data_IF_475310558132
#
_entry.id   IF_475310558132
#
_cell.length_a   1.000
_cell.length_b   1.000
_cell.length_c   1.000
_cell.angle_alpha   90.00
_cell.angle_beta   90.00
_cell.angle_gamma   90.00
#
_symmetry.space_group_name_H-M   'P 1'
#
loop_
_entity.id
_entity.type
_entity.pdbx_description
1 polymer ?
#
# COMPACT_ATOMS: atom_id res chain seq x y z
N UNK A 1 -10.97 0.42 -2.07
CA UNK A 1 -12.04 -0.46 -2.32
C UNK A 1 -12.45 -1.37 -3.62
N UNK A 2 -12.75 -2.11 -3.83
CA UNK A 2 -12.60 -3.27 -5.09
C UNK A 2 -14.35 -3.01 -5.31
N UNK A 3 -14.59 -2.79 -6.83
CA UNK A 3 -15.39 -2.21 -7.78
C UNK A 3 -15.97 -3.17 -8.74
N UNK A 4 -17.14 -4.04 -8.45
CA UNK A 4 -17.24 -5.23 -9.42
C UNK A 4 -18.10 -4.57 -10.96
N UNK A 5 -17.09 -4.90 -12.04
CA UNK A 5 -16.90 -4.70 -13.55
C UNK A 5 -18.49 -4.72 -14.33
N UNK A 6 -19.22 -5.65 -13.60
CA UNK A 6 -20.44 -6.01 -13.86
C UNK A 6 -21.62 -4.39 -13.40
N UNK A 7 -21.34 -4.47 -12.58
CA UNK A 7 -22.41 -3.10 -12.33
C UNK A 7 -21.46 -1.81 -12.86
N UNK A 8 -20.80 -1.84 -13.91
CA UNK A 8 -20.15 -0.63 -14.28
C UNK A 8 -20.24 -1.10 -15.85
N UNK A 9 -19.87 -1.66 -16.65
CA UNK A 9 -20.53 -2.17 -17.30
C UNK A 9 -22.00 -2.82 -17.36
N UNK A 10 -23.08 -2.43 -18.07
CA UNK A 10 -24.05 -3.39 -18.37
C UNK A 10 -24.18 -3.80 -19.32
N UNK A 11 -24.91 -5.24 -19.53
CA UNK A 11 -24.96 -6.30 -20.43
C UNK A 11 -25.49 -5.61 -21.57
N UNK A 12 -26.15 -4.12 -21.85
CA UNK A 12 -26.56 -3.34 -22.68
C UNK A 12 -25.28 -3.08 -23.18
N UNK A 13 -24.79 -2.07 -22.68
CA UNK A 13 -23.28 -1.18 -23.14
C UNK A 13 -22.57 -2.59 -24.01
N UNK A 14 -22.60 -3.75 -23.57
CA UNK A 14 -22.00 -5.06 -24.94
C UNK A 14 -22.67 -5.05 -25.78
N UNK A 15 -23.80 -4.45 -25.95
CA UNK A 15 -24.61 -3.88 -27.25
C UNK A 15 -24.15 -3.06 -28.05
N UNK A 16 -23.68 -2.21 -27.65
CA UNK A 16 -23.39 -0.82 -28.02
C UNK A 16 -21.61 -0.41 -28.59
N UNK A 17 -21.37 -1.51 -28.44
CA UNK A 17 -20.23 -1.74 -29.19
C UNK A 17 -19.65 -3.30 -28.99
N UNK A 18 -19.62 -3.70 -30.39
CA UNK A 18 -19.70 -5.21 -30.67
C UNK A 18 -18.44 -5.81 -30.28
N UNK A 19 -17.41 -5.47 -29.94
CA UNK A 19 -16.01 -6.23 -29.48
C UNK A 19 -16.40 -6.18 -27.99
N UNK A 20 -16.51 -5.71 -27.00
CA UNK A 20 -16.84 -6.25 -25.74
C UNK A 20 -17.34 -7.33 -25.17
N UNK A 21 -18.95 -7.16 -26.56
CA UNK A 21 -19.72 -8.28 -26.31
C UNK A 21 -19.46 -9.83 -26.85
N UNK A 22 -18.15 -9.45 -27.64
CA UNK A 22 -17.27 -10.82 -27.79
C UNK A 22 -16.04 -10.94 -26.98
N UNK A 23 -16.13 -10.73 -25.90
CA UNK A 23 -15.08 -10.81 -24.99
C UNK A 23 -15.56 -12.13 -23.90
N UNK A 24 -14.92 -13.04 -24.06
CA UNK A 24 -14.98 -14.32 -23.69
C UNK A 24 -15.41 -14.53 -22.03
N UNK A 25 -14.37 -13.46 -21.36
CA UNK A 25 -15.14 -13.36 -19.82
C UNK A 25 -14.61 -11.89 -19.70
N UNK A 26 -15.45 -11.18 -19.28
CA UNK A 26 -14.95 -9.54 -18.62
C UNK A 26 -14.68 -9.93 -17.53
N UNK A 27 -13.43 -8.90 -17.62
CA UNK A 27 -12.92 -8.85 -15.91
C UNK A 27 -14.20 -8.23 -14.90
N UNK A 28 -13.85 -9.38 -13.59
CA UNK A 28 -15.30 -8.97 -12.65
C UNK A 28 -15.34 -7.91 -11.81
N UNK A 29 -13.83 -7.47 -11.31
CA UNK A 29 -13.45 -6.88 -10.18
C UNK A 29 -12.53 -5.77 -10.67
N UNK A 30 -11.59 -4.27 -10.10
CA UNK A 30 -11.20 -3.56 -10.36
C UNK A 30 -10.60 -2.59 -9.26
N UNK A 31 -9.30 -1.95 -8.75
CA UNK A 31 -8.86 -1.26 -8.00
C UNK A 31 -9.07 0.00 -8.02
N UNK A 32 -9.44 0.69 -7.25
CA UNK A 32 -9.58 2.18 -7.04
C UNK A 32 -8.47 2.76 -6.20
N UNK A 33 -7.23 3.82 -6.95
CA UNK A 33 -5.93 4.09 -6.26
C UNK A 33 -6.13 5.76 -6.23
N UNK A 34 -7.09 6.34 -5.49
CA UNK A 34 -7.76 7.78 -5.99
C UNK A 34 -8.37 8.21 -7.13
N UNK A 35 -7.75 9.04 -8.25
CA UNK A 35 -8.25 9.11 -9.46
C UNK A 35 -8.06 7.87 -10.45
N UNK A 36 -6.92 6.94 -10.11
CA UNK A 36 -6.27 5.57 -10.76
C UNK A 36 -7.46 4.57 -10.43
N UNK A 37 -7.70 3.91 -11.88
CA UNK A 37 -8.26 2.63 -11.82
C UNK A 37 -7.19 1.71 -12.54
N UNK A 38 -7.23 0.73 -11.30
CA UNK A 38 -6.43 -0.36 -11.96
C UNK A 38 -6.77 -1.91 -11.81
N UNK A 39 -6.55 -2.70 -12.88
CA UNK A 39 -6.59 -3.78 -13.87
C UNK A 39 -5.42 -4.40 -13.76
N UNK A 40 -5.78 -5.90 -13.57
CA UNK A 40 -4.39 -7.19 -13.92
C UNK A 40 -5.99 -7.98 -14.92
N UNK A 41 -5.39 -7.43 -16.12
CA UNK A 41 -5.77 -7.92 -17.46
C UNK A 41 -5.33 -9.56 -17.55
N UNK A 42 -5.71 -10.42 -18.19
CA UNK A 42 -5.50 -11.94 -18.74
C UNK A 42 -5.15 -11.78 -20.32
N UNK A 43 -4.42 -12.15 -20.95
CA UNK A 43 -4.28 -12.41 -22.03
C UNK A 43 -5.20 -12.76 -22.87
N UNK A 44 -6.65 -12.96 -22.51
CA UNK A 44 -7.65 -13.45 -23.25
C UNK A 44 -8.36 -11.96 -23.19
N UNK A 45 -8.03 -10.76 -22.62
CA UNK A 45 -8.50 -9.79 -22.77
C UNK A 45 -7.50 -8.43 -23.28
N UNK A 46 -6.46 -9.01 -23.69
CA UNK A 46 -5.09 -8.17 -24.61
C UNK A 46 -6.42 -6.99 -25.54
N UNK A 47 -6.98 -7.92 -26.86
CA UNK A 47 -7.44 -7.72 -27.91
C UNK A 47 -8.68 -6.50 -27.55
N UNK A 48 -9.13 -6.74 -26.20
CA UNK A 48 -10.01 -5.55 -25.60
C UNK A 48 -9.62 -4.51 -24.98
N UNK A 49 -8.36 -4.23 -24.27
CA UNK A 49 -7.90 -3.97 -23.10
C UNK A 49 -8.15 -2.29 -23.84
N UNK A 50 -8.06 -1.79 -24.63
CA UNK A 50 -8.22 -0.42 -24.81
C UNK A 50 -10.16 0.23 -25.04
N UNK A 51 -11.00 -0.58 -25.24
CA UNK A 51 -12.27 -0.66 -24.96
C UNK A 51 -12.37 -1.02 -23.61
N UNK A 52 -12.20 -1.76 -22.55
CA UNK A 52 -12.25 -2.12 -21.60
C UNK A 52 -11.63 -0.74 -20.45
N UNK A 53 -10.14 -0.51 -21.27
CA UNK A 53 -9.80 1.13 -20.33
C UNK A 53 -10.89 2.19 -20.57
N UNK A 54 -11.60 2.69 -21.95
CA UNK A 54 -12.68 3.58 -22.18
C UNK A 54 -13.83 3.69 -21.27
N UNK A 55 -14.29 2.57 -21.19
CA UNK A 55 -15.19 2.31 -20.43
C UNK A 55 -15.13 2.57 -18.98
N UNK A 56 -14.55 1.87 -18.51
CA UNK A 56 -13.67 2.35 -17.00
C UNK A 56 -13.74 3.89 -17.10
N UNK A 57 -13.12 4.54 -17.27
CA UNK A 57 -12.77 5.97 -17.14
C UNK A 57 -14.02 6.70 -17.38
N UNK A 58 -15.19 6.36 -18.31
CA UNK A 58 -16.37 6.96 -18.32
C UNK A 58 -17.44 6.84 -17.34
N UNK A 59 -17.35 5.61 -16.76
CA UNK A 59 -18.38 5.28 -16.10
C UNK A 59 -17.63 4.96 -14.18
N UNK A 60 -16.46 5.02 -14.50
CA UNK A 60 -15.62 4.90 -13.07
C UNK A 60 -15.86 6.54 -12.56
N UNK A 61 -16.90 7.43 -11.60
CA UNK A 61 -17.07 8.85 -11.38
C UNK A 61 -15.34 8.77 -10.62
N UNK A 62 -15.31 10.38 -10.91
CA UNK A 62 -13.66 10.50 -10.81
C UNK A 62 -12.98 9.65 -10.81
N UNK A 63 -12.69 8.81 -11.64
CA UNK A 63 -11.64 8.38 -12.55
C UNK A 63 -10.46 9.67 -13.73
N UNK A 64 -9.89 9.29 -13.67
CA UNK A 64 -8.94 10.29 -14.48
C UNK A 64 -7.96 9.24 -15.60
N UNK A 65 -7.41 8.45 -14.93
CA UNK A 65 -6.89 7.33 -15.36
C UNK A 65 -6.54 5.76 -14.98
N UNK A 66 -6.49 4.45 -16.36
CA UNK A 66 -7.20 3.49 -16.30
C UNK A 66 -5.58 2.81 -16.85
N UNK A 67 -5.49 2.07 -16.00
CA UNK A 67 -4.01 1.55 -16.10
C UNK A 67 -4.26 0.03 -15.94
N UNK A 68 -3.55 -0.85 -16.49
CA UNK A 68 -3.02 -2.58 -16.37
C UNK A 68 -1.69 -2.34 -16.18
N UNK A 69 -1.74 -3.62 -14.96
CA UNK A 69 -0.75 -4.54 -14.64
C UNK A 69 0.01 -4.96 -15.74
N UNK A 70 1.44 -4.80 -16.24
CA UNK A 70 1.78 -5.34 -17.18
C UNK A 70 2.56 -7.10 -16.87
N UNK A 71 3.16 -6.62 -16.07
CA UNK A 71 4.41 -8.16 -15.59
C UNK A 71 3.69 -8.22 -14.33
N UNK A 72 4.32 -9.61 -13.54
CA UNK A 72 4.09 -10.27 -12.09
C UNK A 72 5.69 -9.89 -11.62
N UNK A 73 6.57 -9.71 -12.20
CA UNK A 73 7.89 -9.09 -11.72
C UNK A 73 8.27 -7.82 -10.69
N UNK A 74 7.53 -8.04 -9.43
CA UNK A 74 8.00 -7.08 -8.49
C UNK A 74 9.07 -7.53 -7.77
N UNK A 75 10.43 -6.35 -8.67
CA UNK A 75 11.28 -6.22 -7.91
C UNK A 75 11.47 -5.91 -6.79
N UNK A 76 12.75 -6.19 -5.86
CA UNK A 76 13.04 -6.18 -4.55
C UNK A 76 12.20 -4.87 -3.62
N UNK A 77 11.75 -3.94 -4.62
CA UNK A 77 10.26 -2.62 -3.86
C UNK A 77 9.08 -3.00 -4.24
N UNK A 78 8.95 -4.55 -4.86
CA UNK A 78 7.30 -5.06 -4.87
C UNK A 78 6.29 -3.47 -5.74
N UNK A 79 7.03 -3.04 -6.79
CA UNK A 79 6.67 -2.23 -7.65
C UNK A 79 6.11 -2.92 -8.91
N UNK A 80 5.09 -2.82 -9.88
CA UNK A 80 4.91 -3.26 -10.58
C UNK A 80 4.92 -2.88 -11.97
N UNK A 81 5.11 -2.68 -13.35
CA UNK A 81 5.13 -2.52 -14.26
C UNK A 81 3.55 -1.97 -14.49
N UNK A 82 2.81 -0.98 -15.21
CA UNK A 82 1.73 -0.48 -15.85
C UNK A 82 1.59 0.51 -16.68
N UNK A 83 0.84 0.17 -17.43
CA UNK A 83 0.79 0.14 -18.52
C UNK A 83 -0.78 1.30 -18.98
N UNK A 84 -0.52 2.59 -19.34
CA UNK A 84 -1.96 3.38 -19.69
C UNK A 84 -3.19 2.79 -20.24
N UNK A 85 -4.02 2.29 -20.18
CA UNK A 85 -5.03 1.72 -20.93
C UNK A 85 -6.07 3.31 -21.35
N UNK A 86 -6.22 4.09 -21.13
CA UNK A 86 -7.01 5.28 -21.11
C UNK A 86 -6.92 6.03 -20.07
N UNK A 87 -7.03 7.56 -20.64
CA UNK A 87 -6.78 8.70 -19.76
C UNK A 87 -5.66 9.10 -19.53
N UNK A 88 -5.38 10.53 -18.22
CA UNK A 88 -3.64 11.42 -18.41
C UNK A 88 -2.88 9.84 -18.00
N UNK A 89 -1.59 10.08 -18.27
CA UNK A 89 -0.70 9.36 -17.91
C UNK A 89 -0.07 9.80 -16.61
N UNK A 90 -1.27 9.98 -15.60
CA UNK A 90 -0.56 10.57 -14.46
C UNK A 90 -0.79 9.82 -13.29
N UNK A 91 0.02 8.98 -12.73
CA UNK A 91 0.06 8.16 -11.46
C UNK A 91 0.47 8.50 -10.49
N UNK A 92 0.04 10.05 -10.36
CA UNK A 92 0.38 10.43 -8.77
C UNK A 92 -0.93 10.38 -7.98
N UNK A 93 -0.90 9.64 -7.19
CA UNK A 93 -2.26 9.15 -6.59
C UNK A 93 -2.48 10.06 -5.23
N UNK A 94 -4.11 10.11 -4.86
CA UNK A 94 -4.09 10.36 -3.56
C UNK A 94 -5.79 9.95 -3.29
N UNK A 95 -5.05 9.44 -1.80
CA UNK A 95 -6.12 8.73 -1.10
C UNK A 95 -6.75 8.91 0.13
N UNK A 96 -7.48 8.73 0.60
CA UNK A 96 -8.00 8.79 2.18
C UNK A 96 -7.99 7.10 3.07
N UNK A 97 -6.98 6.89 3.56
CA UNK A 97 -7.62 5.92 4.62
C UNK A 97 -7.50 6.07 6.05
N UNK A 98 -8.07 5.45 6.52
CA UNK A 98 -8.22 5.56 8.29
C UNK A 98 -7.84 6.99 8.73
N UNK A 99 -8.47 8.07 8.41
CA UNK A 99 -8.69 9.75 8.30
C UNK A 99 -7.31 10.28 8.17
N UNK A 100 -6.30 9.61 7.20
CA UNK A 100 -5.43 10.39 7.02
C UNK A 100 -5.29 10.21 5.44
N UNK A 101 -4.11 11.37 5.29
CA UNK A 101 -4.31 11.34 3.24
C UNK A 101 -2.99 11.16 2.88
N UNK A 102 -3.08 10.35 2.06
CA UNK A 102 -1.48 9.96 1.40
C UNK A 102 -1.71 10.37 0.05
N UNK A 103 -0.32 11.26 -0.44
CA UNK A 103 0.28 10.89 -1.91
C UNK A 103 1.45 10.32 -2.10
N UNK A 104 1.30 9.50 -3.27
CA UNK A 104 2.50 8.94 -3.85
C UNK A 104 2.50 8.32 -5.15
N UNK A 105 3.57 8.69 -6.19
CA UNK A 105 3.67 8.37 -7.38
C UNK A 105 3.41 6.24 -7.47
N UNK A 106 1.90 5.76 -8.09
CA UNK A 106 1.94 4.49 -7.85
C UNK A 106 2.49 3.88 -8.62
N UNK A 107 3.60 4.48 -9.55
CA UNK A 107 4.45 3.52 -10.30
C UNK A 107 5.64 3.53 -9.35
N UNK A 108 5.81 4.05 -8.42
CA UNK A 108 6.85 4.29 -8.07
C UNK A 108 7.16 3.18 -6.16
N UNK A 109 6.06 2.91 -5.34
CA UNK A 109 5.41 2.58 -4.25
C UNK A 109 4.24 1.12 -4.42
N UNK A 110 4.67 0.69 -3.48
CA UNK A 110 3.94 -0.76 -3.40
C UNK A 110 2.22 -0.10 -2.59
N UNK A 111 1.34 -0.11 -3.13
CA UNK A 111 0.44 0.33 -2.51
C UNK A 111 -1.05 -0.89 -2.84
N UNK A 112 -2.03 -1.14 -1.62
CA UNK A 112 -2.89 -2.00 -1.77
C UNK A 112 -4.21 -1.67 -0.84
N UNK A 113 -4.90 -0.69 -1.53
CA UNK A 113 -6.29 -0.28 -0.93
C UNK A 113 -7.26 -1.53 -0.44
N UNK A 114 -6.96 -2.72 -0.60
CA UNK A 114 -7.94 -3.30 0.25
C UNK A 114 -7.55 -3.60 1.30
N UNK A 115 -5.81 -3.36 2.04
CA UNK A 115 -5.66 -3.67 3.11
C UNK A 115 -5.59 -2.88 4.07
N UNK A 116 -6.38 -1.64 3.75
CA UNK A 116 -6.94 -0.62 4.93
C UNK A 116 -7.85 -1.26 5.94
N UNK A 117 -9.06 -2.46 6.07
CA UNK A 117 -9.39 -2.38 6.72
C UNK A 117 -8.68 -3.56 7.83
N UNK A 118 -7.42 -3.63 7.39
CA UNK A 118 -6.08 -4.61 8.53
C UNK A 118 -4.94 -4.01 8.95
N UNK A 119 -4.73 -2.73 8.30
CA UNK A 119 -4.36 -1.26 8.64
C UNK A 119 -4.91 -0.85 9.66
N UNK A 120 -6.22 -0.75 9.53
CA UNK A 120 -7.04 0.02 10.41
C UNK A 120 -6.77 -1.06 12.03
N UNK A 121 -7.37 -2.27 11.71
CA UNK A 121 -6.98 -3.47 12.65
C UNK A 121 -6.26 -3.09 13.40
N UNK A 122 -5.01 -2.71 12.94
CA UNK A 122 -3.44 -3.06 13.65
C UNK A 122 -3.88 -1.96 14.53
N UNK A 123 -4.02 -0.25 13.76
CA UNK A 123 -3.51 0.38 14.33
C UNK A 123 -5.10 0.71 15.51
N UNK A 124 -5.60 0.47 15.42
CA UNK A 124 -6.83 0.30 16.65
C UNK A 124 -6.53 -0.38 17.59
N UNK A 125 -5.56 -1.53 17.42
CA UNK A 125 -5.31 -2.36 18.43
C UNK A 125 -4.00 -1.51 19.60
N UNK A 126 -3.30 -0.64 19.31
CA UNK A 126 -2.63 -0.41 20.11
C UNK A 126 -3.15 0.49 21.23
N UNK A 127 -2.52 0.50 21.91
CA UNK A 127 -2.59 1.15 23.65
C UNK A 127 -2.15 2.45 23.31
N UNK A 128 -2.35 3.85 24.06
CA UNK A 128 -1.50 4.70 24.46
C UNK A 128 0.02 4.78 24.43
N UNK A 129 0.45 3.56 25.01
CA UNK A 129 1.87 3.93 25.80
C UNK A 129 2.54 2.87 24.48
N UNK A 130 2.10 1.99 23.68
CA UNK A 130 2.84 1.18 22.15
C UNK A 130 3.48 2.43 21.49
N UNK A 131 4.73 1.72 21.47
CA UNK A 131 5.53 2.35 20.54
C UNK A 131 5.73 1.22 19.51
N UNK A 132 5.54 1.80 18.15
CA UNK A 132 5.40 0.72 16.97
C UNK A 132 7.03 0.99 16.31
N UNK A 133 7.06 -0.34 16.21
CA UNK A 133 8.87 -0.19 14.74
C UNK A 133 7.42 -1.28 13.64
N UNK A 134 7.84 -0.06 12.14
CA UNK A 134 7.36 -0.70 11.14
C UNK A 134 8.53 -0.81 10.12
N UNK A 135 8.93 -2.06 9.93
CA UNK A 135 9.87 -3.20 8.93
C UNK A 135 9.80 -2.71 7.47
N UNK A 136 8.47 -2.25 7.31
CA UNK A 136 8.34 -2.49 5.68
C UNK A 136 7.10 -0.89 5.27
N UNK A 137 7.34 -0.17 5.76
CA UNK A 137 6.23 1.14 6.23
C UNK A 137 5.63 1.36 4.82
N UNK A 138 6.25 1.69 3.79
CA UNK A 138 6.03 2.00 2.72
C UNK A 138 6.14 3.21 2.54
N UNK A 139 4.35 3.38 2.06
CA UNK A 139 4.17 5.22 2.27
C UNK A 139 3.53 5.65 3.35
N UNK A 140 3.49 4.57 4.45
CA UNK A 140 3.04 5.09 5.97
C UNK A 140 1.42 4.47 6.67
N UNK A 141 1.15 3.63 5.96
CA UNK A 141 -0.66 3.30 6.15
C UNK A 141 -0.31 2.63 7.53
N UNK A 142 0.31 2.59 8.01
CA UNK A 142 -0.05 1.57 9.58
C UNK A 142 1.08 3.08 10.36
N UNK A 143 2.80 3.41 9.96
CA UNK A 143 2.97 4.42 10.75
C UNK A 143 2.00 5.95 10.91
N UNK A 144 2.12 6.16 10.23
CA UNK A 144 1.10 7.75 9.92
C UNK A 144 -0.32 7.73 10.65
N UNK A 145 -1.23 6.51 10.44
CA UNK A 145 -2.29 6.42 11.81
C UNK A 145 -1.94 6.34 13.19
N UNK A 146 -0.92 5.52 13.05
CA UNK A 146 -0.44 5.14 14.49
C UNK A 146 0.26 6.61 15.32
N UNK A 147 0.72 7.56 14.22
CA UNK A 147 2.08 8.79 14.74
C UNK A 147 0.66 9.46 15.46
N UNK A 148 -0.21 9.66 14.45
CA UNK A 148 -1.67 10.46 14.65
C UNK A 148 -2.66 10.15 15.62
N UNK A 149 -2.13 9.09 15.95
CA UNK A 149 -3.00 8.59 17.83
C UNK A 149 -2.11 8.93 18.99
N UNK A 150 -0.91 9.40 18.94
CA UNK A 150 0.43 10.31 19.46
C UNK A 150 1.18 8.69 20.17
N UNK A 151 1.29 7.30 19.19
CA UNK A 151 2.04 6.30 19.47
C UNK A 151 3.66 6.90 18.93
N UNK A 152 4.62 6.71 19.16
CA UNK A 152 5.76 6.61 18.66
C UNK A 152 5.74 5.61 17.66
N UNK A 153 6.95 6.07 16.74
CA UNK A 153 7.14 5.26 15.11
C UNK A 153 8.43 5.23 14.93
N UNK A 154 8.52 4.25 15.22
CA UNK A 154 10.19 4.06 13.83
C UNK A 154 9.43 3.66 12.27
N UNK A 155 9.24 3.97 11.12
CA UNK A 155 9.18 3.18 10.38
C UNK A 155 10.39 3.27 9.21
N UNK A 156 10.50 2.03 8.65
CA UNK A 156 11.70 1.51 7.92
C UNK A 156 10.98 1.00 6.52
N UNK A 157 11.49 1.43 5.14
CA UNK A 157 11.46 0.49 4.01
C UNK A 157 12.54 0.54 3.33
N UNK A 158 12.98 -0.62 2.47
CA UNK A 158 13.85 -0.95 1.65
C UNK A 158 13.77 0.11 0.38
N UNK A 159 12.36 0.12 -0.45
CA UNK A 159 12.09 1.74 -1.22
C UNK A 159 12.80 3.01 -0.87
N UNK A 160 13.64 4.03 -1.56
CA UNK A 160 13.84 4.76 -1.13
C UNK A 160 12.46 6.07 -1.07
N UNK A 161 11.85 5.09 -2.58
CA UNK A 161 10.61 6.67 -3.22
C UNK A 161 9.93 6.46 -1.86
N UNK A 162 9.36 4.99 -1.17
CA UNK A 162 8.16 4.54 -0.24
C UNK A 162 8.93 5.95 1.29
N UNK A 163 10.06 6.37 1.41
CA UNK A 163 10.20 6.93 2.46
C UNK A 163 10.11 8.02 2.46
N UNK A 164 10.67 8.35 0.68
CA UNK A 164 10.17 10.37 0.60
C UNK A 164 8.83 10.64 0.54
N UNK A 165 8.01 9.83 0.31
CA UNK A 165 6.66 9.98 0.32
C UNK A 165 5.95 9.72 2.09
N UNK A 166 6.80 8.78 2.12
CA UNK A 166 6.24 8.37 3.78
C UNK A 166 6.47 10.20 4.85
N UNK A 167 7.26 10.27 4.55
CA UNK A 167 8.20 11.73 4.97
C UNK A 167 7.29 13.17 4.41
N UNK A 168 6.91 12.98 3.44
CA UNK A 168 5.54 14.14 2.82
C UNK A 168 4.44 13.86 3.35
N UNK A 169 3.89 12.53 3.48
CA UNK A 169 2.80 12.00 4.01
C UNK A 169 2.73 12.34 5.63
N UNK A 170 4.08 11.90 6.11
CA UNK A 170 3.93 12.68 7.68
C UNK A 170 3.28 14.06 7.65
N UNK A 171 4.21 14.85 7.30
CA UNK A 171 4.02 16.55 7.43
C UNK A 171 2.75 17.15 6.75
N UNK A 172 2.02 16.36 5.31
CA UNK A 172 0.48 16.19 5.27
C UNK A 172 -0.26 16.07 6.29
N UNK A 173 -0.23 14.86 7.31
CA UNK A 173 -0.80 14.32 8.34
C UNK A 173 -0.64 15.34 9.64
N UNK A 174 0.74 16.15 9.34
CA UNK A 174 1.21 16.72 10.61
C UNK A 174 1.60 15.90 12.11
N UNK A 175 2.77 14.62 11.52
CA UNK A 175 3.06 13.97 11.93
C UNK A 175 4.45 13.79 11.67
N UNK A 176 5.20 14.82 11.56
CA UNK A 176 6.52 14.75 11.32
C UNK A 176 7.26 15.17 12.59
N UNK A 177 7.01 15.70 13.53
CA UNK A 177 7.36 15.86 14.49
C UNK A 177 8.64 14.52 14.86
N UNK A 178 10.13 14.83 15.10
CA UNK A 178 10.72 13.52 15.24
C UNK A 178 10.59 12.66 16.74
N UNK A 179 9.96 13.30 17.28
CA UNK A 179 9.21 12.25 18.62
C UNK A 179 8.44 11.45 18.80
N UNK A 180 7.38 11.89 17.33
CA UNK A 180 6.57 10.82 17.22
C UNK A 180 6.93 10.12 15.92
N UNK A 181 7.59 10.45 14.85
CA UNK A 181 8.04 9.29 13.58
C UNK A 181 9.07 9.71 13.79
N UNK A 182 9.78 8.74 13.42
CA UNK A 182 11.34 8.97 13.06
C UNK A 182 11.47 7.59 11.84
N UNK A 183 12.09 8.37 10.86
CA UNK A 183 11.99 7.31 9.24
C UNK A 183 12.99 6.88 8.99
N UNK A 184 13.49 5.91 8.71
CA UNK A 184 14.40 5.38 8.37
C UNK A 184 14.80 4.42 6.62
N UNK A 185 15.90 4.19 5.71
CA UNK A 185 15.61 3.84 4.57
C UNK A 185 16.83 2.30 4.54
N UNK A 186 15.93 1.72 4.32
CA UNK A 186 17.61 0.35 4.21
C UNK A 186 16.19 -1.16 4.44
N UNK A 187 17.30 -2.09 4.70
CA UNK A 187 16.85 -3.48 4.88
C UNK A 187 16.36 -3.99 6.57
N UNK A 188 15.04 -4.44 6.36
CA UNK A 188 14.09 -4.31 7.93
C UNK A 188 14.87 -5.29 8.78
N UNK A 189 15.72 -6.00 8.27
CA UNK A 189 16.68 -6.69 9.08
C UNK A 189 17.63 -5.88 9.51
N UNK A 190 18.35 -5.25 9.47
CA UNK A 190 19.32 -4.01 10.03
C UNK A 190 19.06 -2.89 10.70
N UNK A 191 17.31 -2.39 10.34
CA UNK A 191 16.80 -2.14 11.08
C UNK A 191 16.02 -2.51 12.64
N UNK A 192 15.57 -3.30 12.35
CA UNK A 192 15.09 -4.26 13.81
C UNK A 192 16.53 -4.27 14.69
N UNK A 193 17.56 -4.97 14.28
CA UNK A 193 18.80 -5.26 14.72
C UNK A 193 19.91 -3.81 15.48
N UNK A 194 19.12 -3.04 14.52
CA UNK A 194 20.00 -1.59 15.04
C UNK A 194 18.93 -0.80 16.65
N UNK A 195 17.74 -1.31 16.36
CA UNK A 195 16.52 -0.85 17.56
C UNK A 195 16.99 -1.21 18.44
N UNK A 196 17.14 -2.80 18.28
CA UNK A 196 17.54 -3.99 19.56
C UNK A 196 19.05 -3.57 20.24
N UNK A 197 20.09 -3.53 19.11
CA UNK A 197 21.52 -3.32 19.67
C UNK A 197 21.93 -1.97 20.58
N UNK A 198 21.02 -0.81 20.19
CA UNK A 198 20.77 0.60 20.98
C UNK A 198 20.27 0.62 22.01
N UNK A 199 18.95 -0.73 22.44
CA UNK A 199 18.12 -0.53 23.42
C UNK A 199 17.17 0.68 23.15
N UNK A 200 16.79 0.65 22.16
CA UNK A 200 15.68 1.85 21.27
C UNK A 200 14.24 0.95 21.64
N UNK A 201 13.53 1.57 22.96
CA UNK A 201 12.10 0.46 23.40
C UNK A 201 10.98 0.44 21.34
N UNK A 202 11.09 -0.63 21.31
CA UNK A 202 9.57 -0.65 20.89
C UNK A 202 8.73 -2.06 21.15
N UNK A 203 6.90 -1.75 22.14
CA UNK A 203 6.41 -2.74 22.34
C UNK A 203 5.76 -3.29 20.98
N UNK A 204 5.40 -3.07 19.70
CA UNK A 204 4.69 -3.72 18.52
C UNK A 204 5.83 -3.68 17.26
N UNK A 205 5.94 -4.71 16.60
CA UNK A 205 6.18 -4.65 15.46
C UNK A 205 5.10 -5.01 14.62
N UNK A 206 5.67 -4.40 13.21
CA UNK A 206 4.84 -4.61 11.88
C UNK A 206 6.22 -5.07 11.24
N UNK A 207 5.22 -6.26 10.67
CA UNK A 207 6.16 -6.81 9.43
C UNK A 207 5.50 -7.21 8.19
N UNK A 208 4.33 -6.14 7.63
CA UNK A 208 3.96 -6.82 6.32
C UNK A 208 4.60 -7.09 4.84
N UNK A 209 5.04 -8.45 5.56
CA UNK A 209 5.52 -8.23 4.08
C UNK A 209 4.83 -9.97 4.04
N UNK A 210 4.17 -10.23 3.43
CA UNK A 210 2.82 -11.37 3.93
C UNK A 210 4.04 -13.15 3.57
N UNK A 211 4.82 -12.62 2.30
CA UNK A 211 5.58 -14.07 2.23
C UNK A 211 6.71 -14.05 2.68
N UNK A 212 7.21 -13.19 3.22
CA UNK A 212 8.95 -13.39 3.89
C UNK A 212 8.91 -13.15 5.26
N UNK A 213 8.12 -12.64 5.87
CA UNK A 213 7.99 -12.28 7.17
C UNK A 213 8.77 -13.50 8.29
N UNK A 214 8.39 -14.59 7.77
CA UNK A 214 8.82 -15.36 8.83
C UNK A 214 10.02 -15.12 8.60
N UNK A 215 11.05 -14.95 8.08
CA UNK A 215 12.72 -15.13 7.74
C UNK A 215 13.27 -14.06 8.79
N UNK A 216 12.16 -12.59 8.91
CA UNK A 216 12.90 -11.94 9.86
C UNK A 216 12.78 -12.03 11.50
N UNK A 217 11.72 -12.93 11.38
CA UNK A 217 11.71 -13.40 12.77
C UNK A 217 12.90 -13.88 13.98
N UNK A 218 14.13 -14.23 12.98
CA UNK A 218 15.26 -14.31 13.82
C UNK A 218 15.74 -13.28 14.30
N UNK A 219 15.50 -11.93 13.99
CA UNK A 219 15.88 -10.98 15.24
C UNK A 219 15.86 -10.86 16.36
N UNK A 220 14.35 -11.55 16.57
CA UNK A 220 13.76 -11.55 17.80
C UNK A 220 14.35 -12.71 19.03
N UNK A 221 15.12 -13.48 18.29
CA UNK A 221 15.66 -14.30 19.46
C UNK A 221 16.46 -14.43 20.42
N UNK A 222 17.34 -13.17 20.36
CA UNK A 222 18.02 -12.38 21.46
C UNK A 222 18.10 -10.86 21.58
N UNK A 223 16.63 -10.31 21.00
CA UNK A 223 16.57 -8.88 21.34
C UNK A 223 16.12 -8.75 22.74
N UNK A 224 16.06 -9.15 24.09
CA UNK A 224 16.20 -8.82 24.82
C UNK A 224 16.45 -10.10 26.20
N UNK A 225 17.91 -10.28 26.47
CA UNK A 225 18.58 -11.43 27.28
C UNK A 225 18.43 -10.81 29.02
N UNK A 226 18.23 -9.22 28.79
CA UNK A 226 17.48 -8.93 30.21
C UNK A 226 15.88 -8.55 30.44
N UNK A 227 15.45 -8.95 31.97
CA UNK A 227 14.21 -9.39 31.99
C UNK A 227 13.41 -8.04 32.29
N UNK A 228 13.16 -7.01 31.33
CA UNK A 228 12.83 -5.63 31.69
C UNK A 228 11.76 -5.28 31.25
N UNK A 229 11.79 -6.25 29.73
CA UNK A 229 10.62 -5.51 28.43
C UNK A 229 9.95 -6.49 28.36
N UNK A 230 8.71 -6.23 27.75
CA UNK A 230 7.78 -7.61 27.53
C UNK A 230 8.19 -7.90 26.03
N UNK A 231 7.86 -9.33 25.50
CA UNK A 231 8.10 -9.60 24.18
C UNK A 231 7.39 -8.25 23.28
N UNK A 232 7.52 -7.93 22.06
CA UNK A 232 6.97 -6.88 21.10
C UNK A 232 5.71 -7.81 20.34
N UNK A 233 4.62 -7.39 20.52
CA UNK A 233 3.37 -8.14 19.56
C UNK A 233 3.88 -8.20 18.03
N UNK A 234 4.26 -9.09 17.31
CA UNK A 234 4.43 -9.47 15.67
C UNK A 234 3.23 -9.28 15.50
N UNK A 235 2.85 -8.73 14.18
CA UNK A 235 1.88 -8.26 13.71
C UNK A 235 2.21 -8.13 12.19
#
# INVERSE_FOLDING_TARGET
>A
MLVHLSRVIPESAACADLTLARCPQVPTSFESVGHIVHLNLRDEHEPYKAVIGQVLLDKVKGSRTVVNKVDSTGGPFRTFQMEVLAGEPNLRASVRENGCTFQFDYSKVYWNSRLETEHRRIVESLSPTDILADGFAGVGPFAIPAAKRGNRVYANDLNPDSILHLVENASRNRVDPPELLTTSTGCARQFFRSLIESETPFTVAVMNFPAGSPEFLDVFRYAYRSKATPLPTVS
#
